data_IF_994940465171
#
_entry.id   IF_994940465171
#
_cell.length_a   1.000
_cell.length_b   1.000
_cell.length_c   1.000
_cell.angle_alpha   90.00
_cell.angle_beta   90.00
_cell.angle_gamma   90.00
#
_symmetry.space_group_name_H-M   'P 1'
#
loop_
_entity.id
_entity.type
_entity.pdbx_description
1 polymer ?
#
# COMPACT_ATOMS: atom_id res chain seq x y z
N UNK A 1 15.68 5.98 -38.98
CA UNK A 1 15.55 6.80 -38.38
C UNK A 1 16.08 5.77 -37.11
N UNK A 2 17.15 6.15 -36.24
CA UNK A 2 17.76 5.65 -35.48
C UNK A 2 16.91 5.90 -33.94
N UNK A 3 16.29 5.03 -33.32
CA UNK A 3 15.64 5.48 -32.59
C UNK A 3 16.53 5.71 -31.14
N UNK A 4 16.65 6.93 -30.93
CA UNK A 4 17.58 7.95 -30.27
C UNK A 4 17.26 6.88 -28.34
N UNK A 5 17.95 6.39 -27.77
CA UNK A 5 17.97 5.69 -26.61
C UNK A 5 17.85 6.99 -25.55
N UNK A 6 16.56 6.63 -24.46
CA UNK A 6 16.62 7.33 -23.78
C UNK A 6 17.60 7.11 -22.54
N UNK A 7 17.87 8.36 -21.47
CA UNK A 7 19.33 8.30 -20.70
C UNK A 7 18.81 7.30 -19.90
N UNK A 8 17.73 6.84 -19.50
CA UNK A 8 17.45 5.83 -18.52
C UNK A 8 18.22 4.45 -18.69
N UNK A 9 18.04 4.32 -20.17
CA UNK A 9 18.19 2.91 -20.84
C UNK A 9 19.54 2.71 -21.23
N UNK A 10 20.20 4.02 -21.33
CA UNK A 10 21.65 3.85 -21.22
C UNK A 10 21.86 3.66 -20.02
N UNK A 11 22.04 4.50 -19.14
CA UNK A 11 22.12 3.97 -17.71
C UNK A 11 21.84 2.33 -16.96
N UNK A 12 20.57 1.79 -17.59
CA UNK A 12 20.55 0.15 -17.37
C UNK A 12 21.16 -0.40 -17.65
N UNK A 13 22.00 -0.69 -19.02
CA UNK A 13 22.69 -1.06 -19.82
C UNK A 13 24.07 -1.27 -19.39
N UNK A 14 24.64 0.36 -19.10
CA UNK A 14 26.19 -0.01 -18.66
C UNK A 14 26.13 1.80 -18.59
N UNK A 15 26.15 1.85 -16.61
CA UNK A 15 26.26 3.14 -16.06
C UNK A 15 27.58 4.02 -16.20
N UNK A 16 28.56 3.09 -16.27
CA UNK A 16 29.63 3.92 -16.59
C UNK A 16 30.14 4.26 -18.26
N UNK A 17 29.68 3.62 -19.19
CA UNK A 17 29.54 4.41 -20.20
C UNK A 17 28.52 5.50 -20.61
N UNK A 18 27.74 5.03 -20.22
CA UNK A 18 26.14 6.42 -19.97
C UNK A 18 27.14 7.46 -19.07
N UNK A 19 27.69 7.48 -18.21
CA UNK A 19 28.10 8.64 -17.61
C UNK A 19 29.65 8.85 -18.41
N UNK A 20 30.85 8.52 -19.06
CA UNK A 20 31.31 8.73 -20.62
C UNK A 20 30.24 9.57 -21.52
N UNK A 21 29.47 8.77 -21.81
CA UNK A 21 28.66 9.57 -23.27
C UNK A 21 27.89 10.80 -22.64
N UNK A 22 27.45 10.75 -21.87
CA UNK A 22 25.78 12.15 -21.07
C UNK A 22 27.28 13.44 -20.56
N UNK A 23 28.32 12.79 -19.69
CA UNK A 23 28.73 14.02 -19.25
C UNK A 23 30.83 14.10 -19.25
N UNK A 24 30.82 13.45 -20.32
CA UNK A 24 32.32 13.28 -21.03
C UNK A 24 33.21 13.10 -19.69
N UNK A 25 33.06 12.24 -19.20
CA UNK A 25 33.56 11.33 -17.86
C UNK A 25 34.37 10.57 -17.73
N UNK A 26 35.47 10.33 -17.74
CA UNK A 26 36.02 8.56 -17.69
C UNK A 26 35.68 8.36 -15.94
N UNK A 27 34.68 7.70 -15.45
CA UNK A 27 34.78 7.27 -14.33
C UNK A 27 36.04 5.40 -14.31
N UNK A 28 37.42 6.73 -13.29
CA UNK A 28 38.33 5.49 -12.85
C UNK A 28 37.78 5.39 -11.53
N UNK A 29 37.46 4.03 -11.12
CA UNK A 29 36.81 3.30 -10.01
C UNK A 29 38.02 3.28 -8.88
N UNK A 30 39.55 3.83 -9.12
CA UNK A 30 40.51 3.94 -8.34
C UNK A 30 40.39 5.48 -7.85
N UNK A 31 40.19 6.38 -8.69
CA UNK A 31 40.42 7.93 -8.45
C UNK A 31 39.77 8.01 -6.92
N UNK A 32 40.72 9.39 -6.36
CA UNK A 32 40.26 10.06 -5.16
C UNK A 32 38.91 10.29 -5.67
N UNK A 33 38.42 10.58 -6.13
CA UNK A 33 37.22 10.81 -6.13
C UNK A 33 36.23 9.91 -5.84
N UNK A 34 35.98 9.03 -6.70
CA UNK A 34 35.42 7.37 -6.58
C UNK A 34 35.43 6.87 -4.96
N UNK A 35 36.98 7.25 -4.73
CA UNK A 35 37.18 6.91 -2.95
C UNK A 35 36.29 7.49 -2.10
N UNK A 36 35.97 8.84 -2.16
CA UNK A 36 35.27 9.67 -2.00
C UNK A 36 33.86 9.42 -1.85
N UNK A 37 33.10 8.96 -3.04
CA UNK A 37 31.96 8.75 -3.41
C UNK A 37 31.73 7.67 -2.47
N UNK A 38 32.56 6.42 -2.83
CA UNK A 38 32.32 5.44 -1.82
C UNK A 38 32.11 5.31 -0.57
N UNK A 39 33.05 6.18 0.21
CA UNK A 39 33.50 6.52 1.88
C UNK A 39 32.07 7.39 1.88
N UNK A 40 31.66 8.40 1.11
CA UNK A 40 30.69 9.33 1.30
C UNK A 40 28.89 8.60 1.42
N UNK A 41 28.87 7.27 0.47
CA UNK A 41 28.20 6.19 0.29
C UNK A 41 27.64 5.29 1.41
N UNK A 42 28.74 4.84 1.83
CA UNK A 42 29.03 3.94 3.42
C UNK A 42 28.79 4.79 4.48
N UNK A 43 29.08 6.27 4.67
CA UNK A 43 28.85 6.73 5.48
C UNK A 43 27.58 7.00 6.17
N UNK A 44 26.45 7.48 4.54
CA UNK A 44 25.25 7.82 4.35
C UNK A 44 24.54 6.00 4.68
N UNK A 45 25.06 5.08 4.56
CA UNK A 45 24.48 4.28 4.77
C UNK A 45 24.05 3.66 5.82
N UNK A 46 25.41 4.17 6.88
CA UNK A 46 25.66 3.46 8.60
C UNK A 46 24.91 4.64 9.36
N UNK A 47 24.25 6.16 8.80
CA UNK A 47 23.61 6.86 9.07
C UNK A 47 22.21 6.95 8.85
N UNK A 48 22.02 5.97 7.94
CA UNK A 48 20.31 6.02 7.83
C UNK A 48 19.73 4.87 8.36
N UNK A 49 20.66 4.17 9.10
CA UNK A 49 20.75 2.36 9.27
C UNK A 49 20.16 1.64 8.22
N UNK A 50 20.11 0.28 8.42
CA UNK A 50 20.15 -0.95 7.31
C UNK A 50 19.23 -0.61 6.31
N UNK A 51 17.93 -0.03 6.42
CA UNK A 51 17.01 -0.15 5.44
C UNK A 51 16.35 1.34 5.05
N UNK A 52 16.78 0.82 3.24
CA UNK A 52 16.45 2.39 3.14
C UNK A 52 15.28 2.02 1.86
N UNK A 53 14.04 1.85 2.36
CA UNK A 53 12.74 0.91 1.45
C UNK A 53 12.17 1.61 0.26
N UNK A 54 13.26 2.89 -0.47
CA UNK A 54 13.06 3.54 -1.36
C UNK A 54 14.12 2.99 -2.78
N UNK A 55 14.93 2.14 -1.74
CA UNK A 55 16.44 1.70 -3.32
C UNK A 55 15.82 1.44 -4.41
N UNK A 56 14.62 0.73 -4.96
CA UNK A 56 14.21 1.12 -6.27
C UNK A 56 13.39 2.04 -7.19
N UNK A 57 13.66 3.23 -6.20
CA UNK A 57 13.57 4.85 -7.08
C UNK A 57 15.05 5.49 -6.90
N UNK A 58 15.82 4.95 -6.87
CA UNK A 58 17.11 5.41 -6.73
C UNK A 58 18.01 5.27 -8.12
N UNK A 59 18.60 6.13 -8.59
CA UNK A 59 19.12 6.02 -10.21
C UNK A 59 20.23 4.29 -9.27
N UNK A 60 20.41 3.74 -10.81
CA UNK A 60 21.78 2.70 -10.01
C UNK A 60 23.23 3.27 -9.85
N UNK A 61 23.29 2.16 -8.99
CA UNK A 61 24.94 2.71 -8.13
C UNK A 61 24.21 3.65 -7.47
N UNK A 62 23.54 4.36 -6.99
CA UNK A 62 23.46 5.26 -5.88
C UNK A 62 23.30 4.52 -4.52
N UNK A 63 22.97 3.41 -4.55
CA UNK A 63 22.59 2.41 -3.35
C UNK A 63 23.64 1.17 -3.52
N UNK A 64 24.73 0.55 -2.87
CA UNK A 64 24.55 -0.58 -2.85
C UNK A 64 23.94 -1.82 -2.79
N UNK A 65 23.93 -2.51 -3.89
CA UNK A 65 22.71 -3.60 -3.60
C UNK A 65 22.81 -4.35 -2.10
N UNK A 66 24.45 -4.46 -1.36
CA UNK A 66 24.48 -4.66 -0.43
C UNK A 66 23.71 -3.94 1.03
N UNK A 67 23.66 -2.99 0.86
CA UNK A 67 22.55 -2.12 1.46
C UNK A 67 21.11 -1.84 1.46
N UNK A 68 20.60 -2.06 0.14
CA UNK A 68 19.36 -2.55 0.12
C UNK A 68 18.81 -3.93 0.34
N UNK A 69 17.71 -3.57 1.55
CA UNK A 69 17.83 -5.30 2.29
C UNK A 69 16.13 -4.86 1.04
N UNK A 70 16.35 -6.38 0.52
CA UNK A 70 15.20 -6.86 -0.16
C UNK A 70 13.94 -7.13 0.71
N UNK A 71 13.45 -5.71 0.74
CA UNK A 71 11.70 -5.72 1.21
C UNK A 71 10.85 -6.27 0.18
N UNK A 72 10.32 -7.08 0.71
CA UNK A 72 9.30 -7.95 0.07
C UNK A 72 7.90 -7.56 0.42
N UNK A 73 7.01 -6.39 0.39
CA UNK A 73 5.87 -5.71 0.54
C UNK A 73 4.66 -6.69 0.81
N UNK A 74 5.03 -8.03 0.05
CA UNK A 74 4.16 -8.98 -0.09
C UNK A 74 4.49 -9.78 1.24
N UNK A 75 4.99 -9.98 1.94
CA UNK A 75 5.47 -10.37 3.31
C UNK A 75 5.21 -10.03 4.49
N UNK A 76 4.72 -8.48 4.35
CA UNK A 76 4.62 -7.80 5.34
C UNK A 76 2.62 -8.09 5.40
N UNK A 77 2.26 -7.87 4.33
CA UNK A 77 0.76 -8.15 4.50
C UNK A 77 0.08 -9.69 4.07
N UNK A 78 1.32 -11.00 3.84
CA UNK A 78 0.63 -11.76 4.23
C UNK A 78 0.18 -12.08 2.67
N UNK A 79 0.38 -11.87 1.73
CA UNK A 79 0.32 -11.72 0.19
C UNK A 79 1.06 -12.81 -0.60
N UNK A 80 0.45 -13.32 -1.53
CA UNK A 80 1.26 -14.67 -2.77
C UNK A 80 0.65 -14.11 -3.90
N UNK A 81 1.48 -14.12 -4.26
CA UNK A 81 2.06 -14.26 -6.41
C UNK A 81 1.21 -12.65 -6.79
N UNK A 82 1.11 -11.53 -5.76
CA UNK A 82 1.01 -10.61 -6.26
C UNK A 82 0.97 -9.18 -7.45
N UNK A 83 0.63 -8.74 -8.80
CA UNK A 83 0.96 -8.31 -9.38
C UNK A 83 1.75 -6.58 -8.38
N UNK A 84 2.74 -6.15 -7.93
CA UNK A 84 3.09 -4.50 -7.48
C UNK A 84 2.66 -3.78 -8.50
N UNK A 85 1.89 -2.99 -8.09
CA UNK A 85 1.35 -1.59 -9.01
C UNK A 85 1.87 -0.35 -8.17
N UNK A 86 1.89 -0.39 -7.14
CA UNK A 86 3.07 0.71 -6.73
C UNK A 86 2.86 0.70 -5.19
N UNK A 87 4.63 0.93 -4.39
CA UNK A 87 4.86 0.91 -2.83
C UNK A 87 4.11 1.50 -1.61
N UNK A 88 4.07 2.91 -2.43
CA UNK A 88 3.53 3.84 -1.31
C UNK A 88 2.50 4.65 -2.06
N UNK A 89 0.88 4.70 -1.56
CA UNK A 89 0.67 3.45 -0.23
C UNK A 89 0.84 2.12 -1.82
N UNK A 90 0.96 0.89 -0.45
CA UNK A 90 1.42 -0.27 -1.39
C UNK A 90 -0.20 -0.81 -2.03
N UNK A 91 -0.34 -0.95 -3.48
CA UNK A 91 -1.41 -1.58 -3.90
C UNK A 91 -0.97 -2.72 -5.05
N UNK A 92 -1.45 -4.19 -5.01
CA UNK A 92 -1.65 -5.09 -5.17
C UNK A 92 -2.46 -5.30 -6.42
N UNK A 93 -2.60 -6.27 -7.26
CA UNK A 93 -3.59 -6.81 -7.98
C UNK A 93 -3.56 -8.17 -7.98
N UNK A 94 -4.82 -8.85 -7.77
CA UNK A 94 -4.50 -10.44 -8.06
C UNK A 94 -4.02 -11.04 -9.91
N UNK A 95 -3.17 -11.39 -10.12
CA UNK A 95 -3.56 -12.28 -11.42
C UNK A 95 -4.32 -12.66 -11.76
N UNK A 96 -4.84 -12.38 -13.23
CA UNK A 96 -6.30 -13.02 -13.52
C UNK A 96 -6.35 -14.81 -13.57
N UNK A 97 -4.97 -15.53 -13.84
CA UNK A 97 -5.24 -16.89 -13.83
C UNK A 97 -4.73 -17.31 -12.39
N UNK A 98 -5.23 -16.55 -10.97
CA UNK A 98 -5.38 -16.71 -9.78
C UNK A 98 -7.09 -16.50 -9.26
N UNK A 99 -7.49 -15.88 -10.05
CA UNK A 99 -9.02 -15.23 -9.73
C UNK A 99 -10.02 -16.90 -10.02
N UNK A 100 -9.35 -17.95 -10.08
CA UNK A 100 -10.24 -19.04 -10.54
C UNK A 100 -10.77 -19.80 -9.17
N UNK A 101 -10.52 -19.54 -8.19
CA UNK A 101 -10.95 -20.20 -6.57
C UNK A 101 -12.59 -19.52 -6.49
N UNK A 102 -13.22 -20.86 -6.11
CA UNK A 102 -14.79 -20.55 -5.12
C UNK A 102 -14.56 -19.44 -4.37
N UNK A 103 -13.52 -19.55 -3.50
CA UNK A 103 -13.79 -18.60 -2.53
C UNK A 103 -12.02 -18.05 -2.22
N UNK A 104 -11.73 -16.78 -2.80
CA UNK A 104 -10.79 -16.38 -3.17
C UNK A 104 -10.15 -15.88 -1.70
N UNK A 105 -8.38 -16.93 -1.25
CA UNK A 105 -7.96 -16.94 -0.61
C UNK A 105 -7.39 -15.26 -0.13
N UNK A 106 -7.26 -15.06 0.91
CA UNK A 106 -6.92 -13.91 1.39
C UNK A 106 -5.21 -13.12 1.50
N UNK A 107 -4.91 -14.16 0.80
CA UNK A 107 -3.21 -14.30 0.65
C UNK A 107 -3.29 -13.89 -0.70
N UNK A 108 -3.98 -14.22 -1.76
CA UNK A 108 -4.32 -13.30 -2.86
C UNK A 108 -5.17 -12.27 -3.43
N UNK A 109 -6.51 -11.58 -2.11
CA UNK A 109 -7.18 -10.67 -2.83
C UNK A 109 -5.95 -9.84 -2.75
N UNK A 110 -6.62 -8.96 -3.55
CA UNK A 110 -5.67 -7.64 -3.67
C UNK A 110 -5.71 -6.39 -2.30
N UNK A 111 -5.12 -5.64 -2.89
CA UNK A 111 -4.55 -4.55 -2.00
C UNK A 111 -4.63 -3.50 -2.15
N UNK A 112 -5.89 -2.77 -1.57
CA UNK A 112 -5.88 -1.04 -2.37
C UNK A 112 -5.98 -0.16 -1.27
N UNK A 113 -5.12 0.97 -0.80
CA UNK A 113 -4.42 1.62 0.41
C UNK A 113 -4.78 3.18 -0.62
N UNK A 114 -5.07 4.14 -0.19
CA UNK A 114 -5.23 5.64 0.06
C UNK A 114 -4.09 6.02 0.64
N UNK A 115 -4.09 5.68 2.20
CA UNK A 115 -2.81 6.16 2.82
C UNK A 115 -1.45 5.22 3.14
N UNK A 116 -1.10 5.83 4.07
CA UNK A 116 -0.29 4.74 4.76
C UNK A 116 -0.57 3.63 5.67
N UNK A 117 -1.00 2.10 6.01
CA UNK A 117 -1.20 2.28 7.24
C UNK A 117 -0.69 1.82 8.40
N UNK A 118 -0.97 1.91 9.73
CA UNK A 118 -0.06 1.55 10.84
C UNK A 118 0.80 0.63 10.97
N UNK A 119 2.20 0.37 11.12
CA UNK A 119 2.92 -0.59 11.09
C UNK A 119 2.27 -1.76 11.99
N UNK A 120 3.02 -2.75 12.18
CA UNK A 120 2.71 -4.14 12.62
C UNK A 120 2.68 -3.95 13.91
N UNK A 121 4.11 -3.34 14.09
CA UNK A 121 4.27 -3.22 15.74
C UNK A 121 3.62 -1.85 16.49
N UNK A 122 2.48 -1.28 15.65
CA UNK A 122 1.61 -0.36 16.28
C UNK A 122 0.32 -0.84 16.57
N UNK A 123 -0.04 -2.60 16.15
CA UNK A 123 -1.07 -3.16 15.92
C UNK A 123 -0.92 -3.57 17.11
N UNK A 124 -1.85 -3.67 17.66
CA UNK A 124 -2.20 -4.57 19.23
C UNK A 124 -3.86 -4.61 19.14
N UNK A 125 -3.78 -5.75 18.71
CA UNK A 125 -5.21 -6.55 18.70
C UNK A 125 -6.11 -6.60 20.10
N UNK A 126 -5.43 -6.12 20.89
CA UNK A 126 -6.11 -6.68 22.64
C UNK A 126 -6.28 -4.82 23.06
N UNK A 127 -5.79 -3.76 22.34
CA UNK A 127 -5.87 -2.54 22.77
C UNK A 127 -6.55 -1.42 21.55
N UNK A 128 -6.97 -2.36 20.28
CA UNK A 128 -7.22 -1.91 19.52
C UNK A 128 -8.97 -1.71 19.30
N UNK A 129 -9.61 -0.64 19.28
CA UNK A 129 -10.95 0.23 19.42
C UNK A 129 -11.42 0.74 17.73
N UNK A 130 -12.74 0.50 18.18
CA UNK A 130 -13.52 1.14 17.16
C UNK A 130 -14.44 2.00 18.01
N UNK A 131 -14.18 3.86 17.84
CA UNK A 131 -15.13 4.41 17.87
C UNK A 131 -16.14 4.78 17.19
N UNK A 132 -17.84 4.85 17.69
CA UNK A 132 -19.04 4.80 17.24
C UNK A 132 -19.50 5.96 17.51
N UNK A 133 -19.51 7.08 17.17
CA UNK A 133 -19.74 8.61 17.32
C UNK A 133 -20.73 9.08 16.01
N UNK A 134 -20.83 10.73 16.09
CA UNK A 134 -21.93 11.84 15.57
C UNK A 134 -22.87 12.01 15.91
N UNK A 135 -23.71 13.11 15.39
CA UNK A 135 -24.68 13.86 15.59
C UNK A 135 -26.01 12.75 16.03
N UNK A 136 -26.15 11.61 15.39
CA UNK A 136 -27.23 10.68 15.00
C UNK A 136 -26.89 9.34 15.50
N UNK A 137 -25.96 9.46 16.63
CA UNK A 137 -25.64 8.81 17.60
C UNK A 137 -26.17 8.79 18.59
N UNK A 138 -26.70 8.16 19.35
CA UNK A 138 -27.70 8.29 20.91
C UNK A 138 -26.74 8.08 21.41
N UNK A 139 -26.17 6.93 21.66
CA UNK A 139 -25.00 6.76 22.63
C UNK A 139 -23.47 6.03 22.33
N UNK A 140 -22.96 7.24 22.22
CA UNK A 140 -21.77 7.15 21.18
C UNK A 140 -20.62 6.54 22.37
N UNK A 141 -20.03 5.64 21.35
CA UNK A 141 -19.43 3.88 22.23
C UNK A 141 -17.99 3.99 21.78
N UNK A 142 -17.49 3.50 22.50
CA UNK A 142 -16.26 2.53 22.01
C UNK A 142 -16.00 1.02 22.59
N UNK A 143 -15.92 0.57 21.07
CA UNK A 143 -15.45 -1.05 21.63
C UNK A 143 -14.29 -1.37 21.26
N UNK A 144 -14.02 -2.51 21.80
CA UNK A 144 -12.63 -3.37 21.89
C UNK A 144 -13.15 -4.54 20.77
N UNK A 145 -12.09 -5.02 19.98
CA UNK A 145 -12.30 -6.16 19.47
C UNK A 145 -13.16 -7.39 20.45
N UNK A 146 -12.56 -7.39 21.42
CA UNK A 146 -13.56 -8.42 22.18
C UNK A 146 -14.32 -8.42 22.38
N UNK A 147 -14.79 -7.46 22.59
CA UNK A 147 -16.33 -6.88 23.11
C UNK A 147 -17.16 -7.22 21.31
N UNK A 148 -16.54 -6.36 20.47
CA UNK A 148 -17.28 -6.71 19.24
C UNK A 148 -17.40 -8.54 18.82
N UNK A 149 -16.58 -9.35 19.23
CA UNK A 149 -16.86 -10.46 19.39
C UNK A 149 -17.42 -11.26 20.33
N UNK A 150 -17.65 -10.81 21.80
CA UNK A 150 -18.57 -11.40 22.65
C UNK A 150 -19.77 -10.81 22.51
N UNK A 151 -20.27 -9.55 22.37
CA UNK A 151 -21.18 -9.39 22.51
C UNK A 151 -22.01 -9.11 21.60
N UNK A 152 -21.51 -9.76 19.98
CA UNK A 152 -22.23 -9.78 18.83
C UNK A 152 -22.33 -10.83 18.48
N UNK A 153 -23.12 -11.14 17.64
CA UNK A 153 -23.74 -12.17 17.08
C UNK A 153 -22.90 -12.50 15.78
N UNK A 154 -21.82 -13.19 15.47
CA UNK A 154 -21.03 -13.53 14.19
C UNK A 154 -21.92 -14.14 13.28
N UNK A 155 -21.50 -13.38 11.82
CA UNK A 155 -21.94 -14.21 10.52
C UNK A 155 -20.52 -14.24 9.45
N UNK A 156 -20.74 -15.56 9.55
CA UNK A 156 -19.99 -15.75 7.59
C UNK A 156 -20.51 -15.89 6.59
N UNK A 157 -20.00 -15.10 5.76
CA UNK A 157 -20.77 -14.48 4.17
C UNK A 157 -19.74 -14.30 3.26
N UNK A 158 -19.46 -15.24 2.08
CA UNK A 158 -19.18 -15.29 0.99
C UNK A 158 -19.37 -13.52 0.32
N UNK A 159 -18.61 -12.21 0.17
CA UNK A 159 -18.97 -11.03 -0.43
C UNK A 159 -17.91 -11.09 -1.50
N UNK A 160 -18.37 -10.56 -2.47
CA UNK A 160 -17.40 -9.61 -3.14
C UNK A 160 -16.95 -8.45 -3.51
N UNK A 161 -15.90 -8.04 -3.01
CA UNK A 161 -15.09 -6.86 -3.26
C UNK A 161 -14.32 -6.56 -4.55
N UNK A 162 -14.70 -5.34 -4.95
CA UNK A 162 -14.47 -5.07 -5.82
C UNK A 162 -13.91 -3.21 -6.11
N UNK A 163 -12.54 -3.13 -6.61
CA UNK A 163 -11.92 -1.78 -6.57
C UNK A 163 -12.80 -0.94 -7.58
N UNK A 164 -13.99 0.02 -7.87
CA UNK A 164 -13.95 1.38 -8.69
C UNK A 164 -13.28 1.21 -9.85
N UNK A 165 -11.64 1.11 -9.86
CA UNK A 165 -11.08 1.41 -11.00
C UNK A 165 -10.71 0.24 -11.46
N UNK A 166 -11.31 -0.69 -10.71
CA UNK A 166 -10.81 -2.24 -12.19
C UNK A 166 -10.95 -2.11 -13.39
N UNK A 167 -10.17 -2.37 -14.41
CA UNK A 167 -10.26 -2.42 -16.11
C UNK A 167 -9.37 -0.33 -16.20
N UNK A 168 -9.17 0.47 -14.77
CA UNK A 168 -8.28 1.31 -15.59
C UNK A 168 -7.53 1.25 -16.61
N UNK A 169 -6.79 0.79 -16.72
CA UNK A 169 -5.62 0.35 -17.68
C UNK A 169 -5.69 0.59 -19.16
N UNK A 170 -7.13 -0.12 -19.18
CA UNK A 170 -7.69 -0.22 -20.35
C UNK A 170 -7.76 0.97 -21.42
N UNK A 171 -8.04 2.16 -20.17
CA UNK A 171 -8.69 3.41 -21.09
C UNK A 171 -7.40 4.18 -22.07
N UNK A 172 -7.78 4.47 -23.14
CA UNK A 172 -6.86 5.27 -23.73
C UNK A 172 -7.55 6.94 -24.18
N UNK A 173 -7.19 8.14 -23.84
CA UNK A 173 -5.81 7.87 -23.26
C UNK A 173 -6.08 7.41 -21.64
N UNK A 174 -4.51 6.87 -20.84
CA UNK A 174 -4.82 6.56 -19.53
C UNK A 174 -5.49 7.78 -18.37
N UNK A 175 -6.66 6.54 -18.16
CA UNK A 175 -7.31 7.68 -16.70
C UNK A 175 -6.32 7.83 -15.29
N UNK A 176 -6.28 8.81 -14.88
CA UNK A 176 -5.32 9.15 -13.35
C UNK A 176 -5.69 8.24 -12.50
N UNK A 177 -4.89 7.44 -11.63
CA UNK A 177 -4.91 6.46 -10.70
C UNK A 177 -4.43 5.14 -10.68
N UNK A 178 -4.65 4.43 -9.78
CA UNK A 178 -3.49 2.96 -10.13
C UNK A 178 -3.91 2.42 -11.33
N UNK A 179 -3.27 2.01 -11.99
CA UNK A 179 -3.58 1.17 -13.18
C UNK A 179 -4.10 -0.16 -13.16
N UNK A 180 -5.14 -0.46 -12.29
CA UNK A 180 -5.62 -1.52 -12.23
C UNK A 180 -6.17 -2.42 -13.53
N UNK A 181 -5.46 -3.73 -13.92
CA UNK A 181 -6.35 -4.41 -15.07
C UNK A 181 -7.28 -5.23 -14.67
N UNK A 182 -7.43 -6.07 -14.27
CA UNK A 182 -8.49 -6.99 -13.80
C UNK A 182 -8.39 -7.60 -12.71
N UNK A 183 -7.17 -7.55 -11.75
CA UNK A 183 -6.95 -8.22 -10.59
C UNK A 183 -7.58 -7.37 -9.32
N UNK A 184 -8.34 -6.33 -9.67
CA UNK A 184 -8.29 -5.45 -8.68
C UNK A 184 -10.09 -6.16 -7.82
N UNK A 185 -10.47 -7.26 -7.68
CA UNK A 185 -11.43 -7.88 -7.41
C UNK A 185 -11.09 -9.63 -7.05
N UNK A 186 -12.21 -9.64 -5.76
CA UNK A 186 -11.95 -11.01 -5.13
C UNK A 186 -13.81 -11.14 -4.68
N UNK A 187 -13.54 -12.65 -3.89
CA UNK A 187 -14.61 -13.42 -3.70
C UNK A 187 -14.66 -13.81 -2.26
N UNK A 188 -13.70 -13.24 -1.68
CA UNK A 188 -13.43 -14.36 0.38
C UNK A 188 -14.51 -14.60 0.99
N UNK A 189 -14.58 -15.67 1.52
CA UNK A 189 -15.55 -15.65 2.92
C UNK A 189 -14.97 -14.85 4.20
N UNK A 190 -15.55 -13.45 4.62
CA UNK A 190 -15.62 -12.69 5.71
C UNK A 190 -16.69 -13.49 6.93
N UNK A 191 -16.28 -13.29 7.75
CA UNK A 191 -16.53 -13.50 9.09
C UNK A 191 -16.72 -12.45 10.41
N UNK A 192 -17.72 -11.87 10.69
CA UNK A 192 -17.95 -10.71 11.48
C UNK A 192 -19.02 -10.19 11.93
N UNK A 193 -19.46 -9.05 12.50
CA UNK A 193 -20.33 -8.26 13.20
C UNK A 193 -21.45 -7.86 11.97
N UNK A 194 -22.37 -7.82 11.91
CA UNK A 194 -22.84 -7.03 11.38
C UNK A 194 -23.16 -5.36 11.49
N UNK A 195 -22.97 -4.74 11.02
CA UNK A 195 -23.11 -3.31 10.79
C UNK A 195 -24.26 -2.79 11.81
N UNK A 196 -25.63 -3.18 11.34
CA UNK A 196 -26.75 -2.82 11.70
C UNK A 196 -26.96 -3.41 13.69
N UNK A 197 -26.36 -4.70 13.62
CA UNK A 197 -26.47 -5.21 15.25
C UNK A 197 -25.40 -4.10 16.30
N UNK A 198 -24.66 -3.66 15.36
CA UNK A 198 -23.80 -2.72 16.12
C UNK A 198 -25.00 -0.91 16.36
N UNK A 199 -24.91 -0.76 15.47
CA UNK A 199 -26.19 0.54 15.15
C UNK A 199 -27.48 0.65 16.21
N UNK A 200 -27.89 -0.89 16.07
CA UNK A 200 -28.98 -1.39 16.95
C UNK A 200 -28.85 -1.25 18.35
N UNK A 201 -27.24 -1.37 18.92
CA UNK A 201 -26.82 -1.20 20.08
C UNK A 201 -26.35 -0.09 20.57
N UNK A 202 -25.94 0.69 19.61
CA UNK A 202 -25.49 2.25 20.10
C UNK A 202 -26.76 3.25 20.16
N UNK A 203 -27.95 2.92 19.69
CA UNK A 203 -28.66 3.39 19.18
C UNK A 203 -28.85 4.64 18.10
N UNK A 204 -29.86 4.71 16.90
CA UNK A 204 -29.60 5.91 16.01
C UNK A 204 -30.71 6.76 15.78
N UNK A 205 -30.72 8.11 15.48
CA UNK A 205 -31.97 8.65 15.44
C UNK A 205 -32.32 8.59 14.39
N UNK A 206 -33.74 8.72 14.07
CA UNK A 206 -35.08 8.81 12.33
C UNK A 206 -33.52 9.41 11.77
N UNK A 207 -33.31 10.67 12.09
CA UNK A 207 -32.67 11.51 11.01
C UNK A 207 -31.41 10.96 10.63
N UNK A 208 -30.84 9.65 10.52
CA UNK A 208 -29.19 9.72 10.33
C UNK A 208 -29.56 8.73 8.78
N UNK A 209 -28.63 9.33 7.76
CA UNK A 209 -28.65 9.31 6.41
C UNK A 209 -27.77 8.30 6.41
N UNK A 210 -26.34 8.33 6.72
CA UNK A 210 -25.05 8.07 6.67
C UNK A 210 -24.36 7.09 7.25
N UNK A 211 -23.39 6.21 7.13
CA UNK A 211 -22.68 6.20 8.39
C UNK A 211 -21.10 5.92 7.64
N UNK A 212 -20.43 6.82 8.32
CA UNK A 212 -19.17 7.45 7.77
C UNK A 212 -17.92 6.58 8.39
N UNK A 213 -17.10 5.53 7.80
CA UNK A 213 -15.91 5.30 7.93
C UNK A 213 -14.90 5.96 7.68
N UNK A 214 -13.72 5.72 8.13
CA UNK A 214 -12.57 6.33 8.75
C UNK A 214 -11.23 5.42 9.38
N UNK A 215 -10.25 5.42 8.68
CA UNK A 215 -9.46 4.68 8.99
C UNK A 215 -8.19 5.11 10.09
N UNK A 216 -7.39 4.01 10.94
CA UNK A 216 -6.20 4.94 10.86
C UNK A 216 -5.06 5.05 10.44
N UNK A 217 -5.13 5.19 8.61
CA UNK A 217 -3.54 5.35 8.04
C UNK A 217 -3.90 6.66 7.95
N UNK A 218 -2.45 7.07 7.75
CA UNK A 218 -1.71 8.28 7.39
C UNK A 218 -1.62 8.77 6.30
N UNK A 219 -2.62 9.90 5.80
CA UNK A 219 -2.13 10.68 5.04
C UNK A 219 -0.64 10.47 4.17
N UNK A 220 -0.49 10.64 3.05
CA UNK A 220 0.13 10.43 2.06
C UNK A 220 1.81 11.61 2.31
N UNK A 221 1.18 12.44 2.60
CA UNK A 221 1.95 13.67 2.89
C UNK A 221 2.43 13.87 4.52
N UNK A 222 2.01 13.02 5.02
CA UNK A 222 2.08 12.99 6.59
C UNK A 222 1.75 14.42 7.80
N UNK A 223 1.24 14.98 7.12
CA UNK A 223 -0.18 16.04 7.53
C UNK A 223 -0.99 14.31 8.08
N UNK A 224 -0.79 15.37 9.76
CA UNK A 224 -2.37 14.00 10.47
C UNK A 224 -3.17 15.30 10.39
N UNK A 225 -3.03 16.49 9.74
CA UNK A 225 -4.41 17.41 9.95
C UNK A 225 -5.62 16.67 8.63
N UNK A 226 -5.18 15.74 7.79
CA UNK A 226 -5.69 15.25 6.80
C UNK A 226 -5.95 13.61 6.61
N UNK A 227 -7.27 13.62 6.59
CA UNK A 227 -7.47 12.14 6.26
C UNK A 227 -7.28 11.48 4.76
N UNK A 228 -6.58 10.25 4.46
CA UNK A 228 -6.51 9.78 3.29
C UNK A 228 -7.54 9.40 2.69
N UNK A 229 -8.75 9.35 3.32
CA UNK A 229 -9.95 8.71 2.81
C UNK A 229 -11.53 8.36 3.84
N UNK A 230 -11.98 9.22 3.61
CA UNK A 230 -13.32 8.81 4.34
C UNK A 230 -14.24 7.84 3.35
N UNK A 231 -15.18 7.19 3.56
CA UNK A 231 -16.50 6.50 2.56
C UNK A 231 -17.60 6.45 3.94
N UNK A 232 -18.88 7.25 2.92
CA UNK A 232 -19.84 7.30 3.45
C UNK A 232 -21.10 6.16 2.62
N UNK A 233 -21.87 5.58 3.65
CA UNK A 233 -23.12 4.42 3.30
C UNK A 233 -24.07 4.87 3.91
N UNK A 234 -25.02 4.55 2.74
CA UNK A 234 -26.09 5.17 3.34
C UNK A 234 -27.26 4.26 4.17
#
# INVERSE_FOLDING_TARGET
MKKSKGLHELYNKDPITADKFVWGRESDPISRRGFLRKAGLASMSLALGSSIPFAKNFPAGMIPAAFSQSYDPFQLYGKDDLILLNDRPFNAETPAHLLDDNVTPASRLFVRNNGIPPVESQIDPKKWTIHITGESCMNKTTLSLEELKTKFKHHTMQLQLECGGNGRSEFTPPARGNQWSTGAIGCPEWTGVRIKDVLEYVGVKEDALYVAYEGEDRHLSGDSRKKPISRGVP
#
